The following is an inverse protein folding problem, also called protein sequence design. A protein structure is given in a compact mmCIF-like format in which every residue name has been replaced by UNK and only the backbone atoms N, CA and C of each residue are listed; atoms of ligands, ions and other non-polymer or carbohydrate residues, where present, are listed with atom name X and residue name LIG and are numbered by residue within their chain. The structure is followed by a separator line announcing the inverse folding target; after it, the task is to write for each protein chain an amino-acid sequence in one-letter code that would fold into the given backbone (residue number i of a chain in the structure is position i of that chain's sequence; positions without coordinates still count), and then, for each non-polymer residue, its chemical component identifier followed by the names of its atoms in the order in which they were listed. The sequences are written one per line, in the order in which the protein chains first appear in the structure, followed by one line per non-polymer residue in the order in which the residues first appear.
data_IF_378650687049
#
_entry.id   IF_378650687049
#
_cell.length_a   1.000
_cell.length_b   1.000
_cell.length_c   1.000
_cell.angle_alpha   90.00
_cell.angle_beta   90.00
_cell.angle_gamma   90.00
#
_symmetry.space_group_name_H-M   'P 1'
#
loop_
_entity.id
_entity.type
_entity.pdbx_description
1 polymer ?
#
# COMPACT_ATOMS: atom_id res chain seq x y z
N UNK A 1 23.68 -60.01 27.77
CA UNK A 1 22.56 -59.77 27.37
C UNK A 1 21.45 -58.08 27.68
N UNK A 2 22.78 -57.39 28.40
CA UNK A 2 22.78 -56.25 28.30
C UNK A 2 23.07 -55.07 26.61
N UNK A 3 23.10 -55.71 26.30
CA UNK A 3 23.27 -54.97 25.08
C UNK A 3 22.03 -54.77 24.10
N UNK A 4 20.95 -55.81 24.30
CA UNK A 4 19.92 -55.67 23.30
C UNK A 4 18.78 -54.64 23.69
N UNK A 5 18.97 -54.63 25.11
CA UNK A 5 17.69 -53.86 25.53
C UNK A 5 18.00 -51.86 25.76
N UNK A 6 19.54 -52.20 25.95
CA UNK A 6 19.99 -50.73 25.39
C UNK A 6 19.90 -50.03 24.32
N UNK A 7 19.44 -50.90 22.69
CA UNK A 7 19.73 -50.93 21.50
C UNK A 7 18.33 -50.31 21.34
N UNK A 8 16.85 -51.40 22.17
CA UNK A 8 15.58 -51.14 21.52
C UNK A 8 15.17 -50.05 22.87
N UNK A 9 16.25 -49.46 23.65
CA UNK A 9 15.97 -47.97 24.82
C UNK A 9 16.00 -46.78 23.65
N UNK A 10 17.58 -46.92 23.31
CA UNK A 10 17.97 -45.91 22.39
C UNK A 10 16.55 -45.26 20.82
N UNK A 11 16.49 -46.60 19.84
CA UNK A 11 15.69 -46.49 18.80
C UNK A 11 14.45 -45.84 19.40
N UNK A 12 13.87 -46.41 20.66
CA UNK A 12 12.55 -45.95 20.98
C UNK A 12 12.12 -44.25 21.42
N UNK A 13 13.58 -44.08 21.98
CA UNK A 13 13.84 -42.38 22.39
C UNK A 13 13.90 -41.47 21.09
N UNK A 14 14.58 -41.95 19.97
CA UNK A 14 14.80 -41.50 19.05
C UNK A 14 13.65 -41.33 18.28
N UNK A 15 12.73 -42.20 18.25
CA UNK A 15 11.91 -42.26 17.72
C UNK A 15 10.00 -41.70 18.00
N UNK A 16 10.66 -41.74 19.54
CA UNK A 16 9.39 -40.94 20.48
C UNK A 16 9.73 -39.50 20.24
N UNK A 17 11.14 -38.96 19.93
CA UNK A 17 11.53 -37.45 20.49
C UNK A 17 11.08 -37.35 19.02
N UNK A 18 11.16 -37.74 17.76
CA UNK A 18 11.09 -37.31 16.62
C UNK A 18 9.02 -37.39 16.46
N UNK A 19 8.46 -38.14 17.06
CA UNK A 19 6.90 -38.01 16.88
C UNK A 19 6.76 -36.73 17.58
N UNK A 20 7.13 -36.59 19.06
CA UNK A 20 6.61 -35.43 19.76
C UNK A 20 7.44 -33.90 19.10
N UNK A 21 8.17 -33.54 18.78
CA UNK A 21 8.84 -32.44 18.27
C UNK A 21 8.06 -32.11 16.50
N UNK A 22 7.48 -33.33 15.99
CA UNK A 22 6.26 -32.57 14.98
C UNK A 22 4.93 -32.41 15.77
N UNK A 23 4.63 -32.57 17.17
CA UNK A 23 3.59 -31.79 17.47
C UNK A 23 3.56 -30.76 18.19
N UNK A 24 4.29 -29.82 18.37
CA UNK A 24 4.53 -28.49 18.61
C UNK A 24 4.69 -27.32 17.98
N UNK A 25 4.65 -27.22 16.64
CA UNK A 25 4.15 -26.57 15.68
C UNK A 25 2.50 -26.62 15.79
N UNK A 26 1.88 -25.87 16.59
CA UNK A 26 0.81 -25.34 15.96
C UNK A 26 0.66 -24.65 14.85
N UNK A 27 0.63 -25.26 13.71
CA UNK A 27 -0.04 -24.25 12.38
C UNK A 27 -0.86 -23.70 12.75
N UNK A 28 -0.86 -22.34 12.69
CA UNK A 28 -1.81 -21.65 12.83
C UNK A 28 -2.90 -22.03 11.79
N UNK A 29 -3.65 -22.49 11.62
CA UNK A 29 -4.40 -22.55 10.29
C UNK A 29 -4.03 -21.46 8.95
N UNK A 30 -3.54 -21.65 8.13
CA UNK A 30 -3.98 -20.94 6.93
C UNK A 30 -5.47 -20.54 7.20
N UNK A 31 -5.63 -19.07 7.15
CA UNK A 31 -7.61 -19.00 6.80
C UNK A 31 -7.88 -19.75 5.78
N UNK A 32 -8.73 -20.46 6.58
CA UNK A 32 -9.61 -21.45 5.83
C UNK A 32 -9.82 -20.83 4.29
N UNK A 33 -9.55 -21.61 3.26
CA UNK A 33 -9.77 -21.14 1.96
C UNK A 33 -11.94 -21.37 1.77
N UNK A 34 -12.43 -19.95 1.73
CA UNK A 34 -13.65 -20.05 1.84
C UNK A 34 -14.10 -21.31 0.99
N UNK A 35 -15.15 -21.58 1.95
CA UNK A 35 -16.17 -22.93 1.21
C UNK A 35 -16.01 -22.43 -0.64
N UNK A 36 -16.28 -23.33 -1.58
CA UNK A 36 -17.06 -22.78 -2.75
C UNK A 36 -18.40 -22.11 -2.81
N UNK A 37 -18.07 -20.86 -3.25
CA UNK A 37 -18.99 -20.05 -3.11
C UNK A 37 -20.38 -21.28 -4.14
N UNK A 38 -21.29 -21.43 -3.26
CA UNK A 38 -22.90 -21.78 -3.62
C UNK A 38 -23.10 -20.57 -4.43
N UNK A 39 -23.23 -20.49 -6.00
CA UNK A 39 -23.95 -19.60 -6.62
C UNK A 39 -24.82 -18.53 -6.03
N UNK A 40 -24.99 -17.59 -5.39
CA UNK A 40 -25.94 -17.15 -4.98
C UNK A 40 -27.01 -16.39 -6.40
N UNK A 41 -28.51 -16.94 -6.50
CA UNK A 41 -29.08 -16.55 -7.44
C UNK A 41 -28.94 -15.07 -7.28
N UNK A 42 -29.30 -14.42 -8.74
CA UNK A 42 -29.37 -12.83 -8.61
C UNK A 42 -30.41 -12.33 -7.66
N UNK A 43 -30.10 -12.19 -6.66
CA UNK A 43 -30.79 -11.30 -5.60
C UNK A 43 -30.13 -9.48 -5.96
N UNK A 44 -30.92 -8.82 -6.64
CA UNK A 44 -30.31 -7.65 -6.43
C UNK A 44 -30.54 -7.00 -5.14
N UNK A 45 -29.23 -6.91 -4.35
CA UNK A 45 -29.16 -6.70 -2.99
C UNK A 45 -29.36 -4.96 -3.45
N UNK A 46 -29.92 -4.47 -2.23
CA UNK A 46 -30.67 -3.28 -2.15
C UNK A 46 -29.20 -2.46 -2.43
N UNK A 47 -29.26 -0.94 -2.76
CA UNK A 47 -28.52 -0.30 -3.24
C UNK A 47 -27.88 0.25 -1.96
N UNK A 48 -26.11 -0.01 -1.62
CA UNK A 48 -25.61 0.33 -0.68
C UNK A 48 -25.32 2.18 -0.42
N UNK A 49 -26.03 2.31 0.64
CA UNK A 49 -25.83 3.74 0.83
C UNK A 49 -24.94 4.18 1.46
N UNK A 50 -23.69 4.70 0.75
CA UNK A 50 -22.62 5.35 1.59
C UNK A 50 -22.54 7.15 1.52
N UNK A 51 -22.25 7.03 3.02
CA UNK A 51 -21.45 8.27 3.34
C UNK A 51 -20.02 8.49 3.16
N UNK A 52 -19.73 9.69 2.82
CA UNK A 52 -18.04 9.84 2.65
C UNK A 52 -17.15 8.67 3.75
N UNK A 53 -17.81 9.63 5.40
CA UNK A 53 -16.82 8.96 6.45
C UNK A 53 -16.86 6.89 6.25
N UNK A 54 -18.25 6.20 5.94
CA UNK A 54 -18.13 5.18 5.48
C UNK A 54 -17.41 4.68 4.68
N UNK A 55 -17.32 5.09 3.38
CA UNK A 55 -16.40 4.68 2.42
C UNK A 55 -14.94 4.34 2.53
N UNK A 56 -14.38 5.95 3.22
CA UNK A 56 -13.02 5.66 3.91
C UNK A 56 -12.96 4.33 5.37
N UNK A 57 -13.97 4.44 5.69
CA UNK A 57 -13.70 3.26 6.95
C UNK A 57 -13.87 1.69 5.95
N UNK A 58 -14.72 1.87 5.20
CA UNK A 58 -14.76 0.28 4.73
C UNK A 58 -13.07 0.50 3.69
N UNK A 59 -12.78 1.42 3.11
CA UNK A 59 -11.37 1.25 2.61
C UNK A 59 -10.28 0.85 3.19
N UNK A 60 -10.41 1.60 4.70
CA UNK A 60 -9.18 1.32 5.68
C UNK A 60 -9.66 -0.54 6.18
N UNK A 61 -10.85 -1.06 6.09
CA UNK A 61 -10.90 -2.22 6.37
C UNK A 61 -10.15 -3.03 5.12
N UNK A 62 -10.71 -2.68 4.02
CA UNK A 62 -10.72 -3.99 2.73
C UNK A 62 -10.21 -3.60 1.38
N UNK A 63 -9.82 -2.33 1.49
CA UNK A 63 -9.04 -1.81 0.04
C UNK A 63 -7.73 -2.58 0.18
N UNK A 64 -7.28 -3.56 -1.05
CA UNK A 64 -6.68 -3.94 -1.44
C UNK A 64 -4.87 -3.57 -0.91
N UNK A 65 -4.82 -2.39 -1.53
CA UNK A 65 -3.38 -1.57 -1.70
C UNK A 65 -3.35 -1.58 0.09
N UNK A 66 -4.08 -1.36 0.74
CA UNK A 66 -3.78 -1.38 2.08
C UNK A 66 -3.81 -2.77 2.92
N UNK A 67 -4.58 -3.77 2.27
CA UNK A 67 -3.96 -5.16 2.88
C UNK A 67 -2.67 -5.56 2.03
N UNK A 68 -2.12 -5.20 1.02
CA UNK A 68 -1.01 -5.40 0.52
C UNK A 68 0.02 -5.04 1.85
N UNK A 69 0.61 -3.77 2.20
CA UNK A 69 0.96 -2.96 3.57
C UNK A 69 0.63 -3.62 4.26
N UNK A 70 -0.15 -3.91 4.90
CA UNK A 70 -0.38 -5.00 6.35
C UNK A 70 0.52 -6.25 6.14
N UNK A 71 0.42 -6.97 4.61
CA UNK A 71 0.84 -8.52 4.73
C UNK A 71 1.94 -7.68 4.88
N UNK A 72 2.91 -6.63 4.10
CA UNK A 72 4.30 -6.45 3.70
C UNK A 72 5.14 -6.13 5.40
N UNK A 73 3.85 -5.38 6.26
CA UNK A 73 4.65 -5.46 7.82
C UNK A 73 4.73 -6.65 8.35
N UNK A 74 3.66 -7.23 8.17
CA UNK A 74 3.78 -9.17 8.67
C UNK A 74 4.90 -9.60 8.37
N UNK A 75 5.37 -9.84 7.32
CA UNK A 75 6.86 -10.16 6.46
C UNK A 75 8.11 -9.54 6.76
N UNK A 76 7.73 -8.74 7.24
CA UNK A 76 8.74 -7.20 7.77
C UNK A 76 9.29 -8.15 9.35
N UNK A 77 8.09 -8.58 10.37
CA UNK A 77 8.05 -9.14 11.50
C UNK A 77 9.21 -10.58 11.64
N UNK A 78 8.65 -11.28 10.62
CA UNK A 78 9.14 -12.37 9.93
C UNK A 78 10.56 -12.28 9.70
N UNK A 79 11.00 -11.35 8.78
CA UNK A 79 12.74 -11.48 8.42
C UNK A 79 13.03 -11.00 9.93
N UNK A 80 12.54 -10.17 10.97
CA UNK A 80 13.33 -9.67 11.96
C UNK A 80 13.71 -11.27 12.64
N UNK A 81 12.33 -12.11 12.58
CA UNK A 81 12.42 -13.74 13.23
C UNK A 81 13.88 -14.51 12.44
N UNK A 82 14.03 -14.40 11.12
CA UNK A 82 14.69 -15.17 10.52
C UNK A 82 16.16 -14.23 10.92
N UNK A 83 16.24 -13.00 11.11
CA UNK A 83 17.49 -12.45 11.26
C UNK A 83 18.09 -12.78 12.80
N UNK A 84 16.98 -13.09 13.45
CA UNK A 84 17.28 -13.81 15.44
C UNK A 84 17.95 -15.10 14.82
N UNK A 85 16.73 -15.79 13.99
CA UNK A 85 17.30 -17.41 13.92
C UNK A 85 18.85 -17.61 14.51
N UNK A 86 20.29 -17.08 13.35
CA UNK A 86 21.58 -17.50 13.58
C UNK A 86 21.78 -17.09 15.10
N UNK A 87 21.22 -16.50 15.73
CA UNK A 87 21.82 -15.87 17.52
C UNK A 87 20.98 -17.36 18.19
N UNK A 88 19.68 -18.04 18.56
CA UNK A 88 19.70 -19.41 18.84
C UNK A 88 20.23 -20.84 18.05
N UNK A 89 20.21 -21.47 19.13
CA UNK A 89 21.17 -22.90 19.31
C UNK A 89 19.87 -23.15 18.06
N UNK A 90 20.98 -23.93 16.91
CA UNK A 90 20.91 -24.60 15.77
C UNK A 90 21.07 -25.75 16.06
N UNK A 91 20.01 -27.06 15.60
CA UNK A 91 19.78 -27.82 15.72
C UNK A 91 19.76 -29.36 14.48
N UNK A 92 20.27 -29.85 13.60
CA UNK A 92 20.39 -30.81 12.85
C UNK A 92 20.27 -32.29 12.86
N UNK A 93 19.75 -33.24 12.43
CA UNK A 93 20.35 -34.48 11.99
C UNK A 93 20.71 -34.85 10.65
N UNK A 94 22.48 -35.37 10.68
CA UNK A 94 23.14 -35.27 9.29
C UNK A 94 23.41 -36.69 8.94
N UNK A 95 23.59 -37.47 7.87
CA UNK A 95 24.10 -38.86 7.73
C UNK A 95 24.87 -38.50 6.10
N UNK A 96 26.07 -39.05 6.38
CA UNK A 96 26.85 -39.46 5.14
C UNK A 96 27.12 -40.59 4.74
N UNK A 97 26.96 -41.59 3.81
CA UNK A 97 27.42 -42.88 3.37
C UNK A 97 28.78 -41.89 2.21
N UNK A 98 29.90 -42.69 2.60
CA UNK A 98 30.92 -42.29 1.92
C UNK A 98 31.73 -43.69 1.56
N UNK A 99 32.44 -43.56 0.03
CA UNK A 99 33.35 -44.30 -0.49
C UNK A 99 34.73 -43.73 -0.97
N UNK A 100 35.36 -44.24 0.02
CA UNK A 100 36.74 -43.53 0.15
C UNK A 100 37.77 -44.48 -0.25
N UNK A 101 39.12 -43.89 -0.83
CA UNK A 101 40.36 -44.54 -1.23
C UNK A 101 41.52 -42.92 -0.90
N UNK A 102 42.28 -43.28 -0.25
CA UNK A 102 43.27 -42.37 0.43
C UNK A 102 44.59 -42.74 -0.99
N UNK A 103 45.34 -41.65 -0.85
CA UNK A 103 46.60 -42.29 -1.82
C UNK A 103 48.01 -41.99 -0.73
N UNK A 104 48.60 -42.99 -0.03
CA UNK A 104 49.27 -42.88 0.77
C UNK A 104 50.90 -42.11 0.38
N UNK A 105 50.61 -42.02 -0.76
CA UNK A 105 51.61 -41.99 -1.01
C UNK A 105 52.61 -39.91 -1.03
N UNK A 106 51.34 -39.20 -0.76
CA UNK A 106 51.25 -37.95 -0.50
C UNK A 106 51.60 -38.05 0.98
N UNK A 107 51.29 -39.01 1.99
CA UNK A 107 51.41 -38.78 3.24
C UNK A 107 52.54 -38.94 3.85
N UNK A 108 52.87 -40.39 2.99
CA UNK A 108 54.78 -41.01 3.71
C UNK A 108 55.43 -40.97 2.74
N UNK A 109 56.77 -41.21 2.63
CA UNK A 109 57.58 -41.55 2.20
C UNK A 109 58.03 -43.49 2.20
N UNK A 110 56.64 -43.93 2.21
CA UNK A 110 56.90 -45.50 2.45
C UNK A 110 56.45 -46.65 1.60
N UNK A 111 57.41 -47.04 1.20
CA UNK A 111 57.42 -48.20 -0.35
C UNK A 111 56.01 -49.01 -0.60
N UNK A 112 54.59 -49.28 0.84
CA UNK A 112 53.74 -49.93 0.87
C UNK A 112 52.79 -49.89 2.04
N UNK A 113 51.69 -49.88 1.78
CA UNK A 113 50.79 -50.13 0.67
C UNK A 113 50.37 -48.52 0.17
N UNK A 114 50.61 -48.58 -1.30
CA UNK A 114 50.73 -46.92 -2.44
C UNK A 114 49.29 -46.43 -1.91
N UNK A 115 48.03 -47.09 -1.43
CA UNK A 115 46.76 -46.82 -1.23
C UNK A 115 45.99 -47.37 0.40
N UNK A 116 45.37 -47.03 0.74
CA UNK A 116 44.45 -46.71 1.71
C UNK A 116 42.67 -47.12 1.26
N UNK A 117 42.37 -48.16 1.16
CA UNK A 117 41.24 -48.42 0.49
C UNK A 117 40.94 -49.45 -0.48
N UNK A 118 40.00 -49.45 -1.26
CA UNK A 118 38.41 -48.78 -0.73
C UNK A 118 38.08 -49.20 -0.02
N UNK A 119 37.27 -48.23 1.05
CA UNK A 119 36.52 -48.29 2.11
C UNK A 119 35.41 -47.57 2.63
N UNK A 120 34.12 -48.32 2.53
CA UNK A 120 33.22 -47.74 2.75
C UNK A 120 32.59 -47.36 4.66
N UNK A 121 32.38 -46.00 4.61
CA UNK A 121 31.54 -45.70 5.69
C UNK A 121 30.46 -45.34 5.77
N UNK A 122 29.59 -44.92 7.33
CA UNK A 122 28.49 -44.44 7.10
C UNK A 122 28.63 -44.03 8.82
N UNK A 123 28.28 -42.98 8.59
CA UNK A 123 28.39 -41.88 9.83
C UNK A 123 26.61 -40.47 9.73
N UNK A 124 25.97 -40.80 10.62
CA UNK A 124 24.92 -40.33 10.96
C UNK A 124 24.42 -40.15 12.59
N UNK A 125 23.74 -38.86 12.68
CA UNK A 125 23.55 -38.08 13.92
C UNK A 125 23.54 -36.82 14.13
N UNK A 126 22.94 -36.27 14.85
CA UNK A 126 22.31 -35.31 14.92
C UNK A 126 23.54 -34.19 15.69
N UNK A 127 23.26 -33.19 15.15
CA UNK A 127 24.40 -31.49 14.74
C UNK A 127 23.58 -30.69 15.68
N UNK A 128 24.31 -30.15 16.02
CA UNK A 128 24.46 -28.52 17.20
C UNK A 128 25.00 -27.65 17.14
N UNK A 129 24.66 -26.73 16.80
CA UNK A 129 25.46 -25.50 16.63
C UNK A 129 24.76 -24.09 17.10
N UNK A 130 25.47 -23.45 18.32
CA UNK A 130 25.11 -21.96 18.68
C UNK A 130 26.57 -20.99 18.52
N UNK A 131 26.03 -19.68 17.78
CA UNK A 131 26.83 -18.59 17.88
C UNK A 131 26.92 -17.95 19.31
N UNK A 132 27.74 -18.05 19.98
CA UNK A 132 27.99 -17.89 21.15
C UNK A 132 28.30 -16.14 21.20
N UNK A 133 29.44 -15.47 20.36
CA UNK A 133 29.59 -14.78 20.13
C UNK A 133 29.80 -14.29 18.70
N UNK A 134 28.59 -13.07 18.10
CA UNK A 134 28.74 -12.42 17.13
C UNK A 134 28.40 -11.47 16.44
N UNK A 135 28.74 -10.33 16.77
CA UNK A 135 28.45 -8.79 16.79
C UNK A 135 27.83 -8.31 15.46
N UNK A 136 28.07 -8.61 14.42
CA UNK A 136 27.75 -8.70 13.09
C UNK A 136 26.27 -9.14 13.29
N UNK A 137 25.98 -10.27 13.43
CA UNK A 137 24.82 -10.86 13.98
C UNK A 137 23.48 -10.09 14.72
N UNK A 138 24.45 -10.18 15.72
CA UNK A 138 23.55 -9.09 16.54
C UNK A 138 22.75 -7.24 15.58
N UNK A 139 23.87 -6.85 15.64
CA UNK A 139 23.52 -6.01 14.74
C UNK A 139 22.60 -6.64 13.37
N UNK A 140 22.70 -7.28 12.99
CA UNK A 140 21.85 -7.48 11.54
C UNK A 140 20.72 -7.96 12.40
N UNK A 141 20.08 -8.52 13.55
CA UNK A 141 19.08 -8.83 13.76
C UNK A 141 18.51 -7.09 14.80
N UNK A 142 19.42 -6.31 15.03
CA UNK A 142 18.84 -5.33 15.68
C UNK A 142 18.11 -4.35 14.66
N UNK A 143 18.92 -4.43 13.56
CA UNK A 143 18.55 -3.83 11.52
C UNK A 143 17.17 -3.95 11.59
N UNK A 144 16.97 -5.54 11.70
CA UNK A 144 15.73 -6.40 10.93
C UNK A 144 13.89 -5.96 12.06
N UNK A 145 14.93 -5.15 13.90
CA UNK A 145 13.96 -4.61 14.41
C UNK A 145 13.57 -3.18 14.10
N UNK A 146 13.94 -2.39 13.18
CA UNK A 146 14.05 -1.01 13.43
C UNK A 146 13.16 -1.25 11.66
N UNK A 147 13.55 -2.31 10.96
CA UNK A 147 13.15 -2.82 9.55
C UNK A 147 11.38 -2.42 9.92
N UNK A 148 11.05 -3.84 11.10
CA UNK A 148 9.86 -3.58 11.43
C UNK A 148 8.89 -1.88 11.47
N UNK A 149 9.94 -1.32 12.66
CA UNK A 149 9.46 -0.21 12.79
C UNK A 149 9.36 0.65 11.40
N UNK A 150 9.99 0.76 10.79
CA UNK A 150 9.92 1.12 8.71
C UNK A 150 9.03 0.76 8.06
N UNK A 151 8.72 -0.61 8.26
CA UNK A 151 7.67 -1.11 7.78
C UNK A 151 5.74 -0.55 8.22
N UNK A 152 6.19 -0.57 9.58
CA UNK A 152 4.83 -0.08 10.32
C UNK A 152 4.59 1.49 9.79
N UNK A 153 5.72 2.32 9.55
CA UNK A 153 5.23 3.71 9.36
C UNK A 153 4.96 3.43 7.93
N UNK A 154 5.65 2.59 7.07
CA UNK A 154 5.21 2.32 5.60
C UNK A 154 3.60 1.66 5.49
N UNK A 155 2.79 1.35 6.50
CA UNK A 155 1.65 0.98 6.49
C UNK A 155 1.05 2.32 6.82
N UNK A 156 1.04 3.42 7.60
CA UNK A 156 0.57 4.21 7.92
C UNK A 156 0.60 5.38 6.70
N UNK A 157 1.43 5.20 5.82
CA UNK A 157 1.75 6.05 4.79
C UNK A 157 0.56 5.27 3.49
N UNK A 158 0.25 3.96 3.44
CA UNK A 158 -0.20 3.30 2.58
C UNK A 158 -1.83 3.71 3.12
N UNK A 159 -2.17 3.56 3.95
CA UNK A 159 -3.14 3.71 4.93
C UNK A 159 -3.96 5.29 4.87
N UNK A 160 -3.33 5.93 5.08
CA UNK A 160 -3.42 7.92 4.35
C UNK A 160 -3.49 7.60 2.92
N UNK A 161 -2.69 7.31 2.08
CA UNK A 161 -2.50 7.22 0.57
C UNK A 161 -4.46 6.56 0.14
N UNK A 162 -4.94 5.47 0.71
CA UNK A 162 -6.50 4.96 0.65
C UNK A 162 -6.94 5.76 1.08
N UNK A 163 -7.05 6.45 1.98
CA UNK A 163 -7.70 7.33 2.67
C UNK A 163 -8.37 8.31 1.30
N UNK A 164 -7.19 9.20 1.05
CA UNK A 164 -6.43 10.34 0.10
C UNK A 164 -7.41 9.73 -1.51
N UNK A 165 -7.26 8.69 -1.70
CA UNK A 165 -7.64 8.06 -3.15
C UNK A 165 -9.40 7.67 -2.59
N UNK A 166 -10.13 7.44 -1.73
CA UNK A 166 -11.34 7.01 -1.94
C UNK A 166 -11.83 8.00 -1.29
N UNK A 167 -11.52 9.79 -0.52
CA UNK A 167 -12.02 10.33 -0.85
C UNK A 167 -12.22 11.58 -1.90
N UNK A 168 -10.98 10.97 -2.77
CA UNK A 168 -10.70 11.60 -4.15
C UNK A 168 -11.87 10.98 -4.97
N UNK A 169 -12.08 9.80 -4.78
CA UNK A 169 -13.17 9.09 -5.74
C UNK A 169 -14.57 9.38 -5.31
N UNK A 170 -14.61 9.45 -3.89
CA UNK A 170 -16.43 9.68 -3.86
C UNK A 170 -16.83 10.97 -4.19
N UNK A 171 -16.04 12.47 -3.67
CA UNK A 171 -15.88 13.23 -4.51
C UNK A 171 -16.28 13.62 -5.88
N UNK A 172 -15.75 12.65 -6.77
CA UNK A 172 -15.55 12.33 -8.22
C UNK A 172 -16.96 11.79 -8.61
N UNK A 173 -17.60 10.87 -7.43
CA UNK A 173 -19.11 11.03 -7.82
C UNK A 173 -19.89 11.80 -7.51
N UNK A 174 -19.59 12.75 -6.54
CA UNK A 174 -20.36 13.68 -6.15
C UNK A 174 -20.45 15.00 -7.63
N UNK A 175 -19.78 15.37 -7.68
CA UNK A 175 -19.24 16.13 -9.05
C UNK A 175 -20.21 15.01 -10.18
N UNK A 176 -19.75 14.43 -10.61
CA UNK A 176 -20.56 13.08 -11.62
C UNK A 176 -22.38 13.48 -11.43
N UNK A 177 -22.45 13.45 -10.07
CA UNK A 177 -24.17 13.61 -10.14
C UNK A 177 -24.72 14.83 -9.62
N UNK A 178 -23.38 15.81 -9.78
CA UNK A 178 -23.57 17.50 -9.49
C UNK A 178 -24.29 17.83 -11.43
N UNK A 179 -23.29 17.60 -11.96
CA UNK A 179 -23.00 17.40 -13.59
C UNK A 179 -24.30 16.54 -14.13
N UNK A 180 -24.65 15.92 -13.69
CA UNK A 180 -25.82 14.66 -14.35
C UNK A 180 -27.53 15.75 -13.83
N UNK A 181 -27.81 15.93 -12.73
CA UNK A 181 -28.94 17.10 -12.65
C UNK A 181 -28.57 18.05 -13.35
N UNK A 182 -27.47 19.18 -13.28
CA UNK A 182 -27.23 19.93 -13.91
C UNK A 182 -27.56 19.77 -15.41
N UNK A 183 -27.21 18.73 -16.32
CA UNK A 183 -27.46 18.29 -17.69
C UNK A 183 -29.31 18.39 -17.75
N UNK A 184 -29.84 17.51 -17.08
CA UNK A 184 -31.38 17.51 -16.39
C UNK A 184 -32.17 18.13 -16.68
N UNK A 185 -31.50 19.37 -15.69
CA UNK A 185 -31.70 20.82 -15.51
C UNK A 185 -31.95 21.78 -17.37
N UNK A 186 -31.18 21.34 -17.66
CA UNK A 186 -30.49 22.14 -18.99
C UNK A 186 -31.59 21.02 -20.65
N UNK A 187 -31.57 19.55 -20.22
CA UNK A 187 -32.84 19.39 -21.21
C UNK A 187 -33.93 19.87 -21.18
N UNK A 188 -34.75 19.92 -19.29
CA UNK A 188 -35.89 20.36 -19.17
C UNK A 188 -36.22 22.10 -19.49
N UNK A 189 -34.98 22.72 -19.80
CA UNK A 189 -34.69 23.87 -20.11
C UNK A 189 -34.83 24.16 -21.88
N UNK A 190 -34.46 23.00 -22.05
CA UNK A 190 -34.28 23.04 -24.20
C UNK A 190 -35.34 22.36 -24.37
N UNK A 191 -35.98 21.89 -23.37
CA UNK A 191 -37.38 21.23 -23.69
C UNK A 191 -38.36 22.68 -24.00
N UNK A 192 -38.66 23.39 -22.81
CA UNK A 192 -39.44 24.39 -22.82
C UNK A 192 -39.14 25.22 -23.95
N UNK A 193 -37.56 25.82 -24.45
CA UNK A 193 -37.76 26.51 -25.13
C UNK A 193 -38.41 26.19 -26.79
N UNK A 194 -38.01 24.75 -27.00
CA UNK A 194 -38.46 24.10 -28.28
C UNK A 194 -39.87 24.12 -28.36
N UNK A 195 -40.79 23.54 -27.30
CA UNK A 195 -42.30 23.62 -27.22
C UNK A 195 -42.91 25.42 -27.35
N UNK A 196 -42.08 26.48 -26.85
CA UNK A 196 -42.36 27.91 -26.70
C UNK A 196 -42.65 28.09 -28.46
N UNK A 197 -41.07 28.01 -29.08
CA UNK A 197 -40.96 28.47 -30.09
C UNK A 197 -41.88 27.57 -31.39
N UNK A 198 -42.25 26.40 -31.45
CA UNK A 198 -43.25 25.36 -31.79
C UNK A 198 -44.74 25.92 -31.64
N UNK A 199 -44.79 26.59 -30.46
CA UNK A 199 -46.41 26.88 -30.29
C UNK A 199 -46.50 28.45 -31.28
N UNK A 200 -45.17 29.68 -31.38
CA UNK A 200 -45.30 31.02 -31.80
C UNK A 200 -45.32 30.56 -33.18
N UNK A 201 -44.43 29.28 -33.71
CA UNK A 201 -44.62 29.08 -35.16
C UNK A 201 -46.01 28.58 -35.55
N UNK A 202 -46.97 27.81 -35.33
CA UNK A 202 -47.88 27.57 -34.64
C UNK A 202 -49.01 28.63 -34.98
N UNK A 203 -48.91 29.31 -34.65
CA UNK A 203 -49.87 30.90 -34.16
C UNK A 203 -49.43 32.32 -35.51
N UNK A 204 -48.35 31.97 -36.49
CA UNK A 204 -47.99 32.02 -37.54
C UNK A 204 -46.77 33.57 -36.97
N UNK A 205 -46.55 33.80 -35.75
CA UNK A 205 -46.03 34.72 -34.92
C UNK A 205 -44.13 34.17 -35.22
N UNK A 206 -43.74 32.81 -35.01
CA UNK A 206 -42.55 32.20 -34.61
C UNK A 206 -42.14 32.17 -36.31
N UNK A 207 -40.56 31.94 -36.53
CA UNK A 207 -40.09 31.14 -37.64
C UNK A 207 -39.65 29.77 -37.50
N UNK A 208 -39.87 29.07 -38.82
CA UNK A 208 -39.45 27.63 -38.52
C UNK A 208 -38.16 27.32 -38.17
N UNK A 209 -37.11 28.26 -38.48
CA UNK A 209 -35.68 28.62 -38.44
C UNK A 209 -35.64 28.41 -36.85
N UNK A 210 -36.33 29.16 -35.90
CA UNK A 210 -35.84 29.16 -34.64
C UNK A 210 -36.64 27.67 -34.00
N UNK A 211 -37.95 27.04 -34.59
CA UNK A 211 -38.18 25.28 -33.94
C UNK A 211 -36.78 25.21 -34.35
N UNK A 212 -36.62 24.99 -35.34
CA UNK A 212 -35.17 23.96 -35.92
C UNK A 212 -34.34 24.08 -34.85
N UNK A 213 -33.40 25.05 -34.55
CA UNK A 213 -32.70 25.43 -33.64
C UNK A 213 -32.64 24.85 -32.54
N UNK A 214 -33.93 25.48 -31.65
CA UNK A 214 -34.30 24.87 -30.52
C UNK A 214 -34.33 23.00 -30.37
N UNK A 215 -34.81 22.94 -31.08
CA UNK A 215 -34.60 21.08 -31.35
C UNK A 215 -33.51 20.83 -31.47
N UNK A 216 -32.30 21.25 -32.25
CA UNK A 216 -31.12 20.62 -32.17
C UNK A 216 -30.06 21.21 -31.21
N UNK A 217 -30.52 22.19 -30.16
CA UNK A 217 -30.26 22.68 -28.67
C UNK A 217 -30.87 21.32 -27.86
N UNK A 218 -31.96 21.20 -27.82
CA UNK A 218 -32.76 19.73 -27.15
C UNK A 218 -32.32 18.65 -27.32
N UNK A 219 -31.66 18.04 -28.74
CA UNK A 219 -31.13 17.13 -28.64
C UNK A 219 -29.58 17.29 -28.44
N UNK A 220 -28.97 17.88 -28.38
CA UNK A 220 -27.27 18.21 -27.87
C UNK A 220 -27.65 17.96 -26.62
N UNK A 221 -28.43 18.66 -25.47
CA UNK A 221 -28.77 18.58 -24.36
C UNK A 221 -28.70 17.05 -23.97
N UNK A 222 -30.19 16.28 -24.70
CA UNK A 222 -30.28 15.14 -23.99
C UNK A 222 -28.69 14.12 -24.30
N UNK A 223 -28.09 14.27 -25.17
CA UNK A 223 -26.89 13.78 -25.74
C UNK A 223 -26.03 13.97 -24.49
N UNK A 224 -25.97 15.00 -23.66
CA UNK A 224 -25.06 15.56 -22.47
C UNK A 224 -25.41 14.80 -21.78
N UNK A 225 -26.81 14.77 -21.37
CA UNK A 225 -27.48 13.97 -20.37
C UNK A 225 -27.11 12.33 -20.27
N UNK A 226 -26.90 12.03 -21.91
CA UNK A 226 -26.35 10.54 -21.42
C UNK A 226 -25.28 10.09 -21.38
N UNK A 227 -23.97 11.54 -22.09
CA UNK A 227 -22.86 11.20 -21.40
C UNK A 227 -22.62 11.11 -20.11
N UNK A 228 -23.29 12.32 -19.10
CA UNK A 228 -22.91 12.35 -17.84
C UNK A 228 -23.20 11.34 -16.88
N UNK A 229 -24.71 10.58 -17.19
CA UNK A 229 -25.02 9.63 -16.86
C UNK A 229 -24.35 8.56 -16.79
N UNK A 230 -23.70 8.19 -17.89
CA UNK A 230 -22.64 7.16 -18.13
C UNK A 230 -21.46 7.58 -17.46
N UNK A 231 -20.85 8.68 -17.36
CA UNK A 231 -19.69 9.09 -16.33
C UNK A 231 -19.93 8.73 -15.31
N UNK A 232 -21.62 9.03 -14.59
CA UNK A 232 -21.30 8.73 -13.15
C UNK A 232 -21.58 7.27 -12.52
N UNK A 233 -22.15 6.43 -13.78
CA UNK A 233 -21.94 4.94 -13.11
C UNK A 233 -20.51 4.62 -13.76
N UNK A 234 -19.78 5.34 -14.54
CA UNK A 234 -18.61 4.46 -14.35
C UNK A 234 -17.86 4.95 -13.12
N UNK A 235 -17.84 6.17 -12.73
CA UNK A 235 -17.24 6.58 -11.44
C UNK A 235 -17.52 5.74 -9.75
N UNK A 236 -19.24 5.64 -10.28
CA UNK A 236 -19.09 4.41 -9.25
C UNK A 236 -19.00 3.34 -8.96
N UNK A 237 -18.54 2.68 -10.45
CA UNK A 237 -17.57 1.28 -10.53
C UNK A 237 -16.96 1.52 -9.59
N UNK A 238 -15.47 2.48 -10.15
CA UNK A 238 -14.27 2.53 -9.96
C UNK A 238 -14.39 2.66 -8.28
N UNK A 239 -15.23 3.21 -7.85
CA UNK A 239 -15.12 3.11 -6.13
C UNK A 239 -15.61 2.28 -5.61
N UNK A 240 -16.70 1.31 -6.27
CA UNK A 240 -16.72 -0.29 -5.82
C UNK A 240 -15.43 -0.87 -5.95
N UNK A 241 -14.85 -0.90 -7.11
CA UNK A 241 -13.19 -1.39 -7.21
C UNK A 241 -12.44 -1.09 -5.97
N UNK A 242 -11.79 -0.22 -5.48
CA UNK A 242 -11.50 1.02 -5.43
C UNK A 242 -11.86 -0.17 -3.31
N UNK A 243 -12.85 0.05 -3.26
CA UNK A 243 -13.69 -0.68 -2.14
C UNK A 243 -13.64 -1.91 -1.84
N UNK A 244 -13.38 -2.98 -2.71
CA UNK A 244 -13.56 -3.95 -3.25
C UNK A 244 -14.54 -4.70 -2.89
N UNK A 245 -16.04 -4.21 -2.91
CA UNK A 245 -17.05 -4.55 -3.05
C UNK A 245 -17.81 -5.71 -4.27
N UNK A 246 -18.81 -6.24 -3.73
CA UNK A 246 -19.00 -7.74 -4.64
C UNK A 246 -19.42 -6.94 -6.00
N UNK A 247 -19.28 -7.56 -7.35
CA UNK A 247 -19.50 -7.50 -8.55
C UNK A 247 -20.95 -6.69 -8.78
N UNK A 248 -21.97 -6.65 -8.16
CA UNK A 248 -23.15 -6.57 -8.38
C UNK A 248 -24.36 -5.75 -7.50
N UNK A 249 -22.63 -5.36 -6.68
CA UNK A 249 -23.08 -4.12 -5.33
C UNK A 249 -23.46 -2.65 -6.42
N UNK A 250 -24.31 -2.42 -6.33
CA UNK A 250 -24.92 -0.73 -6.52
C UNK A 250 -24.76 0.02 -5.44
N UNK A 251 -24.08 1.27 -5.98
CA UNK A 251 -23.68 2.03 -4.75
C UNK A 251 -24.70 3.55 -4.66
N UNK A 252 -25.24 3.94 -3.65
CA UNK A 252 -25.74 5.25 -3.79
C UNK A 252 -24.79 6.19 -2.92
N UNK A 253 -24.64 7.29 -2.85
CA UNK A 253 -23.77 8.05 -1.82
C UNK A 253 -25.02 9.35 -1.83
N UNK A 254 -24.74 9.89 -0.32
CA UNK A 254 -26.28 10.58 0.36
C UNK A 254 -25.31 11.71 0.75
N UNK A 255 -24.30 12.30 0.43
CA UNK A 255 -24.00 13.28 0.45
C UNK A 255 -23.76 14.01 -0.47
N UNK A 256 -23.41 15.48 -0.38
CA UNK A 256 -23.56 16.76 -1.49
C UNK A 256 -22.13 17.23 -1.24
N UNK A 257 -21.78 17.94 -2.11
CA UNK A 257 -20.71 19.57 -2.49
C UNK A 257 -21.23 20.13 -1.34
N UNK A 258 -20.41 20.92 -0.79
CA UNK A 258 -20.34 21.29 0.28
C UNK A 258 -19.58 22.80 0.31
N UNK A 259 -19.20 23.72 0.78
CA UNK A 259 -18.40 24.79 1.06
C UNK A 259 -18.89 25.32 2.49
N UNK A 260 -18.08 25.29 3.12
CA UNK A 260 -17.94 26.25 4.41
C UNK A 260 -16.87 26.89 4.91
N UNK A 261 -16.35 27.87 5.59
CA UNK A 261 -15.55 28.80 5.39
C UNK A 261 -14.25 27.99 6.74
N UNK A 262 -13.14 28.29 6.48
CA UNK A 262 -11.90 27.67 6.89
C UNK A 262 -11.22 28.14 7.96
N UNK A 263 -11.37 27.91 9.36
CA UNK A 263 -10.14 28.47 10.40
C UNK A 263 -9.07 29.20 9.76
N UNK A 264 -8.77 29.64 10.36
CA UNK A 264 -7.12 30.82 10.09
C UNK A 264 -6.37 30.14 10.58
N UNK A 265 -5.76 29.43 9.46
CA UNK A 265 -4.61 28.94 9.70
C UNK A 265 -3.10 29.42 9.06
N UNK A 266 -2.16 29.10 9.98
CA UNK A 266 -0.69 29.65 9.74
C UNK A 266 0.07 28.67 9.12
N UNK A 267 0.52 28.88 8.06
CA UNK A 267 1.72 28.12 6.72
C UNK A 267 2.60 27.72 7.04
N UNK A 268 3.71 28.14 8.25
CA UNK A 268 4.55 27.86 8.94
C UNK A 268 4.47 26.10 9.65
N UNK A 269 3.37 26.63 10.79
CA UNK A 269 3.03 26.15 11.99
C UNK A 269 2.14 24.86 11.17
N UNK A 270 1.88 24.70 10.27
CA UNK A 270 1.41 23.93 9.14
C UNK A 270 2.61 22.69 8.53
N UNK A 271 3.58 23.41 8.46
CA UNK A 271 4.88 23.00 8.27
C UNK A 271 5.70 22.37 9.12
N UNK A 272 5.61 22.89 10.03
CA UNK A 272 6.21 22.08 11.76
C UNK A 272 5.85 21.17 11.77
N UNK A 273 4.13 20.80 11.90
CA UNK A 273 3.45 20.08 11.90
C UNK A 273 3.52 18.53 11.13
N UNK A 274 3.42 19.16 9.93
CA UNK A 274 3.75 17.88 9.24
C UNK A 274 5.29 17.31 9.46
N UNK A 275 5.86 18.27 9.53
CA UNK A 275 7.54 17.06 9.42
C UNK A 275 7.45 16.31 10.81
N UNK A 276 6.78 16.82 11.48
CA UNK A 276 6.49 15.97 12.48
C UNK A 276 6.00 14.89 13.24
N UNK A 277 4.63 15.13 12.18
CA UNK A 277 3.42 13.91 11.85
C UNK A 277 3.73 12.69 10.77
N UNK A 278 4.43 13.37 9.73
CA UNK A 278 4.06 12.84 8.47
C UNK A 278 5.05 11.20 8.42
N UNK A 279 3.89 9.80 8.38
CA UNK A 279 4.55 8.43 8.80
C UNK A 279 6.19 8.38 7.91
N UNK A 280 6.25 9.01 6.88
CA UNK A 280 7.25 8.82 5.74
C UNK A 280 8.74 9.26 6.64
N UNK A 281 8.70 10.32 7.26
CA UNK A 281 9.81 11.07 8.25
C UNK A 281 10.07 9.64 9.25
N UNK A 282 8.88 9.34 9.83
CA UNK A 282 9.42 7.51 10.91
C UNK A 282 9.98 6.91 10.14
N UNK A 283 10.06 6.32 8.67
CA UNK A 283 10.58 5.61 7.51
C UNK A 283 11.96 5.65 7.30
N UNK A 284 12.44 7.13 7.13
CA UNK A 284 13.39 7.16 7.07
C UNK A 284 14.59 7.46 8.27
N UNK A 285 13.64 7.54 9.33
CA UNK A 285 14.32 7.75 10.69
C UNK A 285 15.17 6.19 10.84
N UNK A 286 13.85 5.26 11.31
CA UNK A 286 14.25 3.69 10.62
C UNK A 286 15.06 3.35 9.63
N UNK A 287 15.18 4.05 8.64
CA UNK A 287 16.15 3.30 7.68
C UNK A 287 17.75 3.92 7.75
N UNK A 288 17.92 5.40 8.30
CA UNK A 288 19.18 5.74 8.82
C UNK A 288 19.65 5.26 9.85
N UNK A 289 18.35 4.27 11.30
CA UNK A 289 19.32 3.29 12.06
C UNK A 289 19.62 2.16 11.19
N UNK A 290 18.95 1.42 10.35
CA UNK A 290 19.58 0.15 10.07
C UNK A 290 20.52 0.69 9.08
N UNK A 291 21.25 1.82 8.49
CA UNK A 291 22.01 1.82 7.58
C UNK A 291 23.09 2.11 8.83
N UNK A 292 23.62 2.80 9.63
CA UNK A 292 24.07 3.10 11.09
C UNK A 292 24.24 1.21 11.44
N UNK A 293 23.39 0.38 11.96
CA UNK A 293 23.29 -0.72 12.23
C UNK A 293 24.26 -1.61 11.25
N UNK A 294 24.37 -1.24 10.03
CA UNK A 294 24.62 -2.30 8.77
C UNK A 294 26.39 -1.71 8.80
N UNK A 295 26.63 -0.69 8.97
CA UNK A 295 28.30 0.41 9.26
C UNK A 295 28.67 -0.54 10.43
N UNK A 296 28.25 -0.41 11.53
CA UNK A 296 28.64 -1.39 12.55
C UNK A 296 29.25 -2.59 12.03
N UNK A 297 27.98 -3.35 11.72
CA UNK A 297 28.05 -4.85 11.17
C UNK A 297 29.48 -5.15 10.50
N UNK A 298 29.43 -4.09 9.74
CA UNK A 298 30.90 -4.25 8.76
C UNK A 298 31.55 -4.29 9.64
N UNK A 299 31.79 -2.89 10.15
CA UNK A 299 33.13 -2.64 10.89
C UNK A 299 33.22 -3.35 12.05
N UNK A 300 32.55 -4.23 12.48
CA UNK A 300 32.75 -5.49 13.93
C UNK A 300 32.91 -6.69 13.49
N UNK A 301 32.97 -7.08 11.90
CA UNK A 301 33.69 -8.28 11.13
C UNK A 301 35.08 -8.00 11.89
N UNK A 302 35.80 -7.37 12.42
CA UNK A 302 37.16 -7.65 12.45
C UNK A 302 37.36 -8.02 14.06
N UNK A 303 35.59 -8.20 14.68
CA UNK A 303 36.01 -8.78 16.23
C UNK A 303 35.99 -10.10 15.98
N UNK A 304 36.80 -10.89 16.89
CA UNK A 304 36.60 -12.01 17.39
C UNK A 304 35.37 -12.73 17.18
N UNK A 305 34.86 -13.93 17.05
CA UNK A 305 33.85 -14.62 16.64
C UNK A 305 33.84 -15.75 17.26
N UNK A 306 33.10 -16.08 18.22
CA UNK A 306 32.77 -17.46 19.11
C UNK A 306 31.74 -18.44 19.07
N UNK A 307 31.99 -19.46 18.54
CA UNK A 307 30.68 -20.44 18.30
C UNK A 307 31.26 -22.13 19.35
N UNK A 308 30.16 -22.64 19.18
CA UNK A 308 30.12 -23.83 20.04
C UNK A 308 29.41 -24.55 19.14
N UNK A 309 29.86 -26.03 18.44
CA UNK A 309 29.30 -26.74 18.04
C UNK A 309 29.74 -28.27 18.56
N UNK A 310 28.53 -28.90 18.46
CA UNK A 310 28.79 -30.31 18.70
C UNK A 310 28.10 -31.35 17.61
N UNK A 311 28.47 -32.55 17.82
CA UNK A 311 28.14 -33.81 16.79
C UNK A 311 28.62 -34.93 17.44
N UNK A 312 27.12 -36.03 17.73
CA UNK A 312 27.02 -36.49 17.97
C UNK A 312 27.09 -38.01 16.74
N UNK A 313 27.60 -38.72 17.03
CA UNK A 313 27.52 -39.75 15.60
C UNK A 313 27.39 -41.12 15.71
N UNK A 314 27.00 -41.69 14.91
CA UNK A 314 27.23 -43.23 14.78
C UNK A 314 27.99 -43.46 13.76
N UNK A 315 29.45 -44.53 14.02
CA UNK A 315 29.86 -44.17 13.00
C UNK A 315 30.09 -46.09 12.56
N UNK A 316 29.98 -46.28 11.41
CA UNK A 316 30.38 -47.66 11.14
C UNK A 316 30.35 -48.01 9.57
N UNK A 317 30.83 -49.10 9.09
CA UNK A 317 31.03 -49.74 7.46
C UNK A 317 29.70 -50.17 7.39
N UNK A 318 28.52 -50.23 8.33
CA UNK A 318 27.20 -50.62 7.86
C UNK A 318 26.22 -49.76 8.95
N UNK A 319 24.89 -50.23 8.90
CA UNK A 319 24.21 -49.81 9.89
C UNK A 319 23.91 -50.70 11.10
N UNK A 320 24.46 -51.76 11.22
CA UNK A 320 24.58 -52.80 12.66
C UNK A 320 25.91 -52.38 13.10
N UNK A 321 27.34 -52.55 12.59
CA UNK A 321 28.37 -52.35 13.21
C UNK A 321 28.63 -51.11 13.56
N UNK A 322 28.12 -50.29 13.33
CA UNK A 322 28.56 -48.73 14.38
C UNK A 322 28.46 -48.40 15.54
N UNK A 323 29.63 -47.51 15.64
CA UNK A 323 29.91 -47.19 17.42
C UNK A 323 29.14 -46.10 17.84
N UNK A 324 29.22 -45.56 18.34
CA UNK A 324 28.70 -44.18 19.06
C UNK A 324 30.37 -43.16 18.77
N UNK A 325 30.14 -42.13 18.60
CA UNK A 325 31.08 -41.20 18.85
C UNK A 325 30.06 -39.91 19.38
N UNK A 326 31.44 -38.50 19.37
CA UNK A 326 30.67 -37.50 19.93
C UNK A 326 32.04 -36.56 19.89
N UNK A 327 31.95 -35.25 19.00
CA UNK A 327 32.77 -34.03 18.92
C UNK A 327 32.20 -33.27 19.53
N UNK A 328 32.66 -32.03 20.85
CA UNK A 328 32.25 -30.65 21.10
C UNK A 328 33.38 -30.19 20.98
N UNK A 329 33.24 -28.83 19.80
CA UNK A 329 34.33 -27.64 19.77
C UNK A 329 33.22 -26.80 19.93
N UNK A 330 34.30 -26.07 20.34
CA UNK A 330 34.63 -24.06 20.86
C UNK A 330 35.48 -23.59 20.06
N UNK A 331 34.97 -23.08 19.10
CA UNK A 331 36.12 -22.25 18.09
C UNK A 331 35.95 -20.49 18.29
N UNK A 332 36.94 -20.24 18.33
CA UNK A 332 37.30 -19.10 18.60
C UNK A 332 37.89 -18.32 17.28
N UNK A 333 37.49 -17.68 16.07
CA UNK A 333 37.79 -16.69 15.00
C UNK A 333 38.33 -15.66 15.26
N UNK A 334 39.54 -15.18 14.86
CA UNK A 334 39.91 -14.09 14.82
C UNK A 334 40.61 -13.40 13.30
N UNK A 335 39.93 -12.28 12.67
CA UNK A 335 40.66 -12.18 11.23
C UNK A 335 41.46 -11.09 11.42
N UNK A 336 42.58 -11.76 11.18
CA UNK A 336 43.97 -10.76 11.44
C UNK A 336 44.36 -10.22 10.29
N UNK A 337 44.04 -10.46 8.78
CA UNK A 337 44.20 -9.81 7.54
C UNK A 337 43.13 -10.38 6.88
N UNK A 338 42.22 -9.17 6.25
CA UNK A 338 40.96 -9.81 5.49
C UNK A 338 41.84 -9.33 3.66
N UNK A 339 42.65 -9.01 3.78
CA UNK A 339 42.90 -7.97 1.80
C UNK A 339 42.40 -7.40 1.97
N UNK A 340 42.04 -6.20 2.64
CA UNK A 340 41.05 -4.70 2.74
C UNK A 340 39.53 -5.02 2.61
N UNK A 341 39.33 -6.02 2.67
CA UNK A 341 37.46 -6.38 2.68
C UNK A 341 36.86 -5.87 3.71
N UNK A 342 36.84 -5.89 4.91
CA UNK A 342 36.51 -5.40 5.98
C UNK A 342 36.53 -3.96 5.61
N UNK A 343 37.69 -3.53 5.38
CA UNK A 343 37.80 -1.88 5.42
C UNK A 343 36.85 -1.50 4.32
N UNK A 344 36.96 -2.18 3.20
CA UNK A 344 36.12 -1.49 1.62
C UNK A 344 34.46 -1.85 2.12
N UNK A 345 34.23 -2.69 3.11
CA UNK A 345 32.94 -2.97 3.10
C UNK A 345 32.42 -1.76 4.23
N UNK A 346 33.04 -1.57 5.17
CA UNK A 346 32.85 -0.48 6.05
C UNK A 346 32.50 1.02 5.51
N UNK A 347 33.62 1.34 4.78
CA UNK A 347 33.45 2.95 3.84
C UNK A 347 32.14 2.50 2.83
N UNK A 348 32.00 1.53 2.21
CA UNK A 348 30.51 0.96 1.65
C UNK A 348 29.51 1.81 2.00
N UNK A 349 29.39 0.93 3.25
CA UNK A 349 28.36 1.20 4.33
C UNK A 349 28.11 2.19 4.51
N UNK A 350 29.36 3.22 5.39
CA UNK A 350 29.25 4.69 5.42
C UNK A 350 28.61 5.43 3.88
N UNK A 351 28.87 5.51 2.88
CA UNK A 351 28.18 6.24 2.15
C UNK A 351 27.06 5.94 1.52
N UNK A 352 26.74 4.41 2.13
CA UNK A 352 24.94 4.25 1.82
C UNK A 352 24.23 4.88 3.13
N UNK A 353 24.64 5.16 4.03
CA UNK A 353 24.44 5.66 5.27
C UNK A 353 24.51 7.59 4.93
N UNK A 354 25.43 8.09 4.58
CA UNK A 354 25.38 9.40 3.65
C UNK A 354 24.34 9.54 2.85
N UNK A 355 24.02 8.42 1.88
CA UNK A 355 22.67 8.72 0.75
C UNK A 355 21.47 8.31 1.18
N UNK A 356 21.18 8.25 2.45
CA UNK A 356 19.93 8.06 2.77
C UNK A 356 19.78 9.42 3.88
N UNK A 357 20.88 10.04 4.33
CA UNK A 357 20.87 11.31 4.98
C UNK A 357 20.17 12.23 3.96
N UNK A 358 20.91 12.70 2.45
CA UNK A 358 20.55 13.18 1.43
C UNK A 358 19.48 13.23 0.80
N UNK A 359 19.02 11.54 0.96
CA UNK A 359 17.57 10.96 0.66
C UNK A 359 16.76 11.96 1.55
N UNK A 360 16.70 11.82 3.63
CA UNK A 360 16.07 12.19 4.26
C UNK A 360 15.76 13.72 4.02
N UNK A 361 17.28 14.66 3.30
CA UNK A 361 17.16 15.65 3.58
C UNK A 361 16.19 16.64 1.52
N UNK A 362 16.23 15.32 0.97
CA UNK A 362 15.14 15.85 -0.11
C UNK A 362 13.76 15.93 0.09
N UNK A 363 13.37 14.36 1.19
CA UNK A 363 11.80 14.08 1.74
C UNK A 363 11.38 15.56 2.24
N UNK A 364 12.13 16.07 3.42
CA UNK A 364 11.90 17.33 3.98
C UNK A 364 11.90 18.33 3.16
N UNK A 365 12.62 18.65 1.89
CA UNK A 365 12.16 19.39 1.21
C UNK A 365 10.91 19.61 0.65
N UNK A 366 10.86 18.03 0.02
CA UNK A 366 9.42 17.96 -0.60
C UNK A 366 8.04 18.22 0.57
N UNK A 367 8.36 17.74 1.69
CA UNK A 367 7.31 17.97 2.62
C UNK A 367 6.84 19.45 2.49
N UNK A 368 7.93 20.04 2.68
CA UNK A 368 7.69 21.69 2.78
C UNK A 368 6.86 22.03 1.10
N UNK A 369 7.57 21.83 0.43
CA UNK A 369 6.99 21.45 -0.67
C UNK A 369 5.23 21.53 -0.90
N UNK A 370 4.95 20.34 -0.58
CA UNK A 370 3.77 19.81 -0.50
C UNK A 370 2.51 20.29 0.35
N UNK A 371 3.12 20.62 1.68
CA UNK A 371 2.62 21.43 2.17
C UNK A 371 2.08 22.70 1.69
N UNK A 372 3.09 23.61 1.40
CA UNK A 372 2.67 25.00 1.13
C UNK A 372 2.05 25.43 -0.32
N UNK A 373 2.12 24.28 -1.17
CA UNK A 373 1.64 24.27 -2.52
C UNK A 373 -0.29 23.60 -1.89
N UNK A 374 -0.31 22.97 -0.99
CA UNK A 374 -1.88 22.15 -0.50
C UNK A 374 -2.15 23.32 -0.01
N UNK A 375 -1.53 23.92 1.04
CA UNK A 375 -2.29 25.40 1.37
C UNK A 375 -2.64 26.31 0.20
N UNK A 376 -1.81 26.87 -0.14
CA UNK A 376 -2.19 28.09 -1.90
C UNK A 376 -3.16 27.22 -2.78
N UNK A 377 -3.20 26.17 -3.18
CA UNK A 377 -4.35 25.25 -3.52
C UNK A 377 -5.70 25.52 -2.94
N UNK A 378 -5.75 25.54 -2.05
CA UNK A 378 -6.91 25.50 -0.82
C UNK A 378 -7.38 27.10 -0.42
N UNK A 379 -6.79 28.04 -0.49
CA UNK A 379 -6.86 29.22 -0.03
C UNK A 379 -7.07 29.58 -1.65
N UNK A 380 -7.13 29.46 -3.15
CA UNK A 380 -6.97 29.62 -4.52
C UNK A 380 -8.84 28.73 -4.69
N UNK A 381 -8.81 27.67 -4.38
CA UNK A 381 -10.16 26.77 -4.53
C UNK A 381 -11.34 27.49 -3.64
N UNK A 382 -10.92 27.65 -3.00
CA UNK A 382 -11.77 28.68 -1.65
C UNK A 382 -12.52 30.09 -2.56
N UNK A 383 -11.70 30.95 -2.68
CA UNK A 383 -11.96 32.33 -3.82
C UNK A 383 -12.40 31.80 -4.89
N UNK A 384 -11.92 30.68 -5.82
CA UNK A 384 -12.92 29.92 -6.85
C UNK A 384 -14.14 30.34 -6.65
N UNK A 385 -14.45 29.37 -5.65
CA UNK A 385 -15.90 29.21 -5.14
C UNK A 385 -16.86 30.48 -5.15
N UNK A 386 -16.19 31.44 -4.59
CA UNK A 386 -17.05 32.81 -4.32
C UNK A 386 -17.45 33.01 -5.36
N UNK A 387 -16.12 33.66 -6.55
CA UNK A 387 -16.39 33.70 -7.70
C UNK A 387 -17.47 32.98 -9.18
N UNK A 388 -17.36 31.80 -8.54
CA UNK A 388 -18.18 30.81 -9.19
C UNK A 388 -19.66 30.95 -9.28
N UNK A 389 -19.87 31.12 -7.44
CA UNK A 389 -21.48 31.09 -6.80
C UNK A 389 -21.57 32.79 -7.71
N UNK A 390 -21.09 33.73 -7.19
CA UNK A 390 -21.67 34.98 -8.18
C UNK A 390 -21.71 34.57 -9.34
N UNK A 391 -20.69 34.28 -10.15
CA UNK A 391 -21.09 34.04 -12.14
C UNK A 391 -22.43 32.98 -12.19
N UNK A 392 -22.77 31.94 -11.47
CA UNK A 392 -23.69 31.36 -11.47
C UNK A 392 -25.21 31.98 -11.21
N UNK A 393 -24.92 33.05 -10.65
CA UNK A 393 -26.11 33.87 -10.26
C UNK A 393 -26.64 34.64 -11.14
N UNK A 394 -25.33 35.19 -11.98
CA UNK A 394 -25.62 36.17 -13.19
C UNK A 394 -25.71 35.59 -14.30
N UNK A 395 -25.67 34.17 -14.54
CA UNK A 395 -25.93 33.11 -15.43
C UNK A 395 -27.20 33.12 -15.28
N UNK A 396 -28.23 32.57 -14.21
CA UNK A 396 -29.48 32.64 -13.60
C UNK A 396 -30.35 33.55 -14.14
N UNK A 397 -30.01 35.37 -13.82
CA UNK A 397 -30.22 36.41 -14.27
C UNK A 397 -30.39 36.57 -15.62
N UNK A 398 -29.48 36.60 -15.95
CA UNK A 398 -29.52 36.44 -17.65
C UNK A 398 -30.36 35.72 -18.53
N UNK A 399 -30.78 34.45 -18.38
CA UNK A 399 -31.20 33.47 -19.07
C UNK A 399 -32.88 33.84 -18.42
N UNK A 400 -33.10 34.53 -17.30
CA UNK A 400 -34.31 34.40 -17.02
C UNK A 400 -34.53 35.72 -17.71
N UNK A 401 -33.83 36.68 -17.92
CA UNK A 401 -33.72 38.29 -18.58
C UNK A 401 -34.16 37.89 -20.13
N UNK A 402 -33.14 36.90 -20.86
CA UNK A 402 -33.21 36.63 -22.43
C UNK A 402 -34.66 35.85 -22.53
N UNK A 403 -35.28 35.02 -21.63
CA UNK A 403 -36.15 34.33 -22.09
C UNK A 403 -37.40 35.12 -22.13
N UNK A 404 -37.98 36.29 -20.76
CA UNK A 404 -38.83 37.40 -21.12
C UNK A 404 -39.02 37.81 -22.09
N UNK A 405 -37.52 38.45 -22.88
CA UNK A 405 -37.23 39.31 -24.20
C UNK A 405 -38.03 38.85 -25.02
N UNK A 406 -37.29 37.21 -25.36
CA UNK A 406 -38.13 36.36 -26.18
C UNK A 406 -39.73 36.29 -26.28
N UNK A 407 -40.27 35.66 -24.94
CA UNK A 407 -41.67 35.49 -24.64
C UNK A 407 -42.52 37.13 -25.34
N UNK A 408 -41.60 38.44 -25.11
CA UNK A 408 -42.22 39.65 -25.68
C UNK A 408 -42.16 39.54 -27.35
N UNK A 409 -41.48 38.91 -28.08
CA UNK A 409 -40.97 39.13 -28.90
C UNK A 409 -40.16 40.53 -29.42
N UNK A 410 -39.41 40.57 -28.93
CA UNK A 410 -38.13 41.56 -28.85
C UNK A 410 -37.05 41.24 -29.25
N UNK A 411 -36.65 39.89 -29.32
CA UNK A 411 -35.39 39.37 -29.42
C UNK A 411 -35.96 37.89 -30.30
N UNK A 412 -34.61 36.94 -30.55
CA UNK A 412 -34.70 36.17 -31.41
C UNK A 412 -34.60 34.84 -30.10
N UNK A 413 -34.76 33.63 -30.41
CA UNK A 413 -34.10 32.39 -29.61
C UNK A 413 -32.90 32.34 -29.09
N UNK A 414 -31.87 32.63 -30.19
CA UNK A 414 -30.18 32.71 -30.20
C UNK A 414 -29.76 33.45 -29.09
N UNK A 415 -30.73 34.79 -28.53
CA UNK A 415 -30.09 35.36 -27.20
C UNK A 415 -30.42 34.22 -25.93
N UNK A 416 -31.59 33.88 -26.18
CA UNK A 416 -31.89 32.66 -25.37
C UNK A 416 -31.09 31.42 -24.96
N UNK A 417 -30.65 30.83 -26.21
CA UNK A 417 -29.48 29.79 -26.42
C UNK A 417 -28.14 30.08 -25.35
N UNK A 418 -27.76 31.47 -26.45
CA UNK A 418 -26.72 31.97 -25.66
C UNK A 418 -26.69 31.93 -24.34
N UNK A 419 -27.36 32.69 -23.54
CA UNK A 419 -27.84 32.75 -21.94
C UNK A 419 -27.71 31.67 -21.84
N UNK A 420 -28.37 30.40 -21.89
CA UNK A 420 -28.09 29.16 -21.70
C UNK A 420 -26.91 28.28 -21.43
N UNK A 421 -26.01 28.59 -22.87
CA UNK A 421 -24.90 28.27 -22.91
C UNK A 421 -23.77 29.16 -21.70
N UNK A 422 -23.87 29.73 -21.56
CA UNK A 422 -23.20 30.92 -20.19
C UNK A 422 -23.82 29.94 -18.52
N UNK A 423 -24.95 30.00 -18.61
CA UNK A 423 -25.66 29.10 -17.30
C UNK A 423 -25.07 27.96 -17.49
N UNK A 424 -24.85 27.29 -18.59
CA UNK A 424 -24.05 25.93 -18.60
C UNK A 424 -23.04 25.98 -18.39
N UNK A 425 -21.89 26.55 -18.68
CA UNK A 425 -20.59 27.06 -18.29
C UNK A 425 -20.57 27.38 -16.90
N UNK A 426 -21.34 28.52 -16.67
CA UNK A 426 -21.60 28.82 -15.20
C UNK A 426 -21.55 27.86 -14.11
N UNK A 427 -22.65 26.94 -14.34
CA UNK A 427 -22.95 26.00 -13.71
C UNK A 427 -22.04 25.04 -13.34
N UNK A 428 -21.41 24.31 -14.38
CA UNK A 428 -20.01 23.40 -14.36
C UNK A 428 -18.98 23.94 -14.13
N UNK A 429 -18.37 25.08 -14.48
CA UNK A 429 -17.45 25.69 -13.39
C UNK A 429 -17.56 25.91 -11.89
N UNK A 430 -19.00 26.20 -11.38
CA UNK A 430 -19.43 26.36 -9.85
C UNK A 430 -19.10 24.84 -9.15
N UNK A 431 -19.82 23.70 -10.13
CA UNK A 431 -19.79 21.99 -9.52
C UNK A 431 -17.68 21.86 -9.61
N UNK A 432 -17.26 22.23 -10.30
CA UNK A 432 -15.79 21.78 -10.48
C UNK A 432 -15.25 22.71 -8.83
N UNK A 433 -15.65 24.24 -9.40
CA UNK A 433 -14.86 25.01 -7.75
C UNK A 433 -15.03 24.08 -6.17
N UNK A 434 -16.18 24.20 -6.10
CA UNK A 434 -17.00 22.96 -5.09
C UNK A 434 -16.10 21.40 -4.63
N UNK A 435 -15.86 20.71 -5.82
CA UNK A 435 -14.61 20.15 -5.68
C UNK A 435 -13.45 20.13 -5.56
N UNK A 436 -13.08 21.17 -6.32
CA UNK A 436 -11.88 21.62 -5.84
C UNK A 436 -11.46 21.93 -4.58
N UNK A 437 -12.13 22.44 -4.06
CA UNK A 437 -12.48 23.04 -2.86
C UNK A 437 -11.97 22.18 -2.03
N UNK A 438 -12.92 20.84 -1.83
CA UNK A 438 -12.87 19.97 -1.19
C UNK A 438 -11.88 18.80 -1.08
N UNK A 439 -11.61 18.99 -2.46
CA UNK A 439 -10.53 17.86 -2.62
C UNK A 439 -8.79 18.31 -2.09
N UNK A 440 -8.82 19.95 -2.30
CA UNK A 440 -7.73 20.70 -1.47
C UNK A 440 -7.65 20.47 -0.14
N UNK A 441 -8.96 20.46 0.45
CA UNK A 441 -9.23 20.06 1.81
C UNK A 441 -8.25 19.00 2.37
N UNK A 442 -8.77 18.00 1.70
CA UNK A 442 -8.15 16.79 1.24
C UNK A 442 -6.33 16.58 1.43
N UNK A 443 -6.15 17.17 0.13
CA UNK A 443 -4.75 17.53 0.24
C UNK A 443 -3.81 18.28 1.21
N UNK A 444 -4.52 18.62 1.70
CA UNK A 444 -3.85 19.65 2.59
C UNK A 444 -3.31 18.97 4.26
N UNK A 445 -4.92 17.89 4.22
CA UNK A 445 -4.97 16.86 5.43
C UNK A 445 -3.94 15.58 5.50
N UNK A 446 -3.47 15.73 4.20
CA UNK A 446 -2.56 14.35 3.38
C UNK A 446 -1.03 14.93 4.15
N UNK A 447 -1.10 16.71 3.05
CA UNK A 447 0.55 17.06 3.23
C UNK A 447 0.66 17.46 4.68
N UNK A 448 -0.32 17.42 5.79
CA UNK A 448 -0.09 17.49 7.19
C UNK A 448 -0.10 16.31 8.06
N UNK A 449 -0.44 15.41 7.55
CA UNK A 449 -0.31 13.71 7.97
C UNK A 449 -1.55 13.45 8.80
N UNK A 450 -2.54 14.58 8.97
CA UNK A 450 -3.73 14.28 9.68
C UNK A 450 -5.22 13.23 8.82
N UNK A 451 -4.79 13.42 7.38
CA UNK A 451 -5.98 12.87 6.86
C UNK A 451 -6.77 11.74 7.36
N UNK A 452 -6.24 10.89 8.31
CA UNK A 452 -6.97 9.76 8.73
C UNK A 452 -7.74 10.55 9.82
N UNK A 453 -7.22 10.84 10.62
CA UNK A 453 -8.19 11.66 11.78
C UNK A 453 -9.26 12.80 11.31
N UNK A 454 -9.06 13.38 10.04
CA UNK A 454 -10.05 14.05 9.52
C UNK A 454 -11.67 13.56 9.02
N UNK A 455 -11.67 12.07 8.70
CA UNK A 455 -12.43 11.51 7.87
C UNK A 455 -12.87 10.19 8.74
N UNK A 456 -12.03 9.73 10.01
CA UNK A 456 -12.90 8.32 10.77
C UNK A 456 -13.05 8.62 11.47
N UNK A 457 -13.59 10.07 12.11
CA UNK A 457 -14.26 10.64 13.70
C UNK A 457 -15.77 10.58 13.42
#
# INVERSE_FOLDING_TARGET
MLGKWLRSCVLALVLAHCVCATSAHAQQPLPDKPPPSSTPAPNSAAPLQLTLMQAVELALKQNPQRVIAKIQLFESERNSQIARAPLLPQASIAGVAALDQYNLQIIESQPRPVHAGPFQYLDVGPNFSQMLLNLPLIRAYQAGREGVKQARADERTAREIAVLVTVNQYLLILQALANRDAAQSRVDLAQRLYEQATQLQKTGIGLNIDTTRANVELQNEKQTLIDTDTATRTTKYQLAALLDLPRDQEIEVSDHLSFFDLPAMEKEALVTEALAKRPEMRSFDSQQRIAHLSTDAAGEQRLPQLDFSGFWHYQGKHFNDGIPGYDYQISLEFPLFTGGKIHAEEAREKLEEQKIAESRRQLEAQIVSDVKTAFDQLVAARSSVDVANLGLQLAQDEVAQAQRRFAAGVTTNVEVITAQDELARASDNQITALYQFNLSRALLARATGDIEGMYTK
#
